data_IF_557056933312
#
_entry.id   IF_557056933312
#
_cell.length_a   1.000
_cell.length_b   1.000
_cell.length_c   1.000
_cell.angle_alpha   90.00
_cell.angle_beta   90.00
_cell.angle_gamma   90.00
#
_symmetry.space_group_name_H-M   'P 1'
#
loop_
_entity.id
_entity.type
_entity.pdbx_description
1 polymer ?
#
# COMPACT_ATOMS: atom_id res chain seq x y z
N UNK A 1 5.65 -9.19 -1.94
CA UNK A 1 7.03 -9.00 -1.37
C UNK A 1 8.28 -9.59 -1.78
N UNK A 2 9.91 -9.02 -1.55
CA UNK A 2 10.69 -9.80 -1.92
C UNK A 2 11.95 -9.46 -0.27
N UNK A 3 12.23 -10.61 -0.10
CA UNK A 3 13.62 -10.55 0.88
C UNK A 3 14.92 -11.10 0.64
N UNK A 4 15.72 -10.97 1.47
CA UNK A 4 16.43 -12.41 1.30
C UNK A 4 16.45 -13.75 1.68
N UNK A 5 15.22 -14.10 2.08
CA UNK A 5 14.88 -15.70 1.90
C UNK A 5 14.67 -15.67 0.43
N UNK A 6 13.97 -14.89 -0.19
CA UNK A 6 13.38 -14.90 -1.59
C UNK A 6 14.30 -15.54 -2.60
N UNK A 7 15.62 -15.27 -2.00
CA UNK A 7 16.90 -15.64 -2.91
C UNK A 7 16.97 -17.07 -2.55
N UNK A 8 16.84 -18.03 -1.14
CA UNK A 8 16.94 -19.30 -1.07
C UNK A 8 15.31 -19.81 -1.58
N UNK A 9 14.96 -19.28 -1.30
CA UNK A 9 13.30 -20.10 -1.77
C UNK A 9 13.29 -19.93 -3.19
N UNK A 10 14.33 -18.89 -4.32
CA UNK A 10 14.48 -19.58 -5.85
C UNK A 10 15.24 -20.77 -5.82
N UNK A 11 16.43 -20.86 -4.94
CA UNK A 11 17.27 -21.66 -5.06
C UNK A 11 16.65 -23.31 -4.62
N UNK A 12 16.06 -23.17 -3.98
CA UNK A 12 14.76 -24.42 -3.71
C UNK A 12 13.98 -24.76 -5.05
N UNK A 13 13.68 -23.92 -5.74
CA UNK A 13 12.81 -23.84 -6.93
C UNK A 13 13.48 -24.82 -7.81
N UNK A 14 14.88 -23.87 -7.94
CA UNK A 14 15.59 -24.37 -9.18
C UNK A 14 16.30 -25.73 -8.95
N UNK A 15 16.93 -26.06 -7.88
CA UNK A 15 17.68 -26.99 -7.24
C UNK A 15 16.68 -28.06 -6.27
N UNK A 16 14.93 -28.18 -6.11
CA UNK A 16 14.61 -29.28 -5.47
C UNK A 16 14.75 -29.59 -3.97
N UNK A 17 15.56 -28.32 -3.23
CA UNK A 17 16.62 -28.95 -2.09
C UNK A 17 15.05 -27.91 -1.19
N UNK A 18 14.70 -28.49 -0.21
CA UNK A 18 14.23 -27.49 1.15
C UNK A 18 14.88 -26.84 1.93
N UNK A 19 15.19 -25.57 2.13
CA UNK A 19 15.87 -24.87 3.20
C UNK A 19 14.86 -25.06 4.70
N UNK A 20 14.96 -25.71 5.52
CA UNK A 20 14.25 -25.74 6.86
C UNK A 20 14.03 -24.94 7.61
N UNK A 21 14.81 -23.80 7.53
CA UNK A 21 14.92 -22.18 8.54
C UNK A 21 13.93 -21.63 8.11
N UNK A 22 13.78 -21.24 6.82
CA UNK A 22 12.68 -20.24 6.04
C UNK A 22 11.61 -20.53 6.97
N UNK A 23 10.72 -19.82 7.54
CA UNK A 23 9.97 -19.80 8.68
C UNK A 23 8.60 -19.82 7.58
N UNK A 24 7.86 -20.61 8.22
CA UNK A 24 6.28 -20.78 7.47
C UNK A 24 5.47 -18.83 7.53
N UNK A 25 5.62 -17.92 8.04
CA UNK A 25 5.44 -16.75 8.12
C UNK A 25 6.28 -16.21 6.75
N UNK A 26 7.48 -16.62 6.01
CA UNK A 26 8.15 -16.13 5.47
C UNK A 26 8.10 -16.57 4.00
N UNK A 27 7.48 -17.79 4.11
CA UNK A 27 6.69 -18.28 3.01
C UNK A 27 5.42 -17.73 2.42
N UNK A 28 4.67 -17.85 3.25
CA UNK A 28 3.27 -17.26 2.96
C UNK A 28 3.46 -15.51 2.41
N UNK A 29 4.31 -15.10 3.22
CA UNK A 29 4.28 -13.29 2.88
C UNK A 29 5.67 -12.68 1.60
N UNK A 30 6.82 -13.74 1.56
CA UNK A 30 7.99 -13.60 0.39
C UNK A 30 7.56 -14.60 -0.47
N UNK A 31 7.81 -14.38 -1.42
CA UNK A 31 7.85 -14.45 -2.67
C UNK A 31 9.29 -15.35 -3.34
N UNK A 32 9.34 -15.94 -4.43
CA UNK A 32 10.59 -16.84 -4.41
C UNK A 32 11.66 -16.05 -5.76
N UNK A 33 10.90 -15.12 -5.79
CA UNK A 33 11.84 -14.20 -7.14
C UNK A 33 10.98 -15.09 -8.48
N UNK A 34 10.76 -15.70 -8.69
CA UNK A 34 10.39 -16.15 -9.95
C UNK A 34 9.24 -15.07 -10.92
N UNK A 35 8.75 -14.51 -10.46
CA UNK A 35 7.98 -13.63 -11.06
C UNK A 35 8.59 -11.85 -11.36
N UNK A 36 9.99 -12.52 -10.96
CA UNK A 36 11.66 -11.29 -11.37
C UNK A 36 11.51 -11.69 -12.76
N UNK A 37 11.08 -13.14 -13.29
CA UNK A 37 12.24 -13.52 -14.60
C UNK A 37 10.95 -13.04 -15.67
N UNK A 38 11.02 -13.28 -16.75
CA UNK A 38 9.82 -13.07 -17.93
C UNK A 38 10.48 -14.71 -18.64
N UNK A 39 10.31 -15.71 -18.62
CA UNK A 39 10.28 -17.35 -19.19
C UNK A 39 9.18 -17.35 -20.39
N UNK A 40 8.85 -16.87 -20.57
CA UNK A 40 8.10 -16.66 -21.99
C UNK A 40 8.91 -16.71 -23.22
N UNK A 41 9.54 -14.80 -23.15
CA UNK A 41 9.85 -14.23 -23.64
C UNK A 41 11.14 -13.78 -23.14
N UNK A 42 12.66 -14.08 -22.75
CA UNK A 42 13.42 -13.68 -22.20
C UNK A 42 14.53 -13.13 -22.95
N UNK A 43 15.01 -12.41 -22.23
CA UNK A 43 16.10 -10.99 -22.69
C UNK A 43 16.41 -12.04 -23.27
N UNK A 44 16.87 -11.72 -24.45
CA UNK A 44 18.47 -12.37 -25.68
C UNK A 44 19.60 -10.96 -25.83
N UNK A 45 19.16 -9.76 -25.28
CA UNK A 45 20.26 -8.85 -25.06
C UNK A 45 21.46 -9.40 -24.94
N UNK A 46 23.08 -8.97 -25.47
CA UNK A 46 24.34 -9.37 -25.27
C UNK A 46 24.69 -8.99 -24.09
N UNK A 47 25.06 -9.65 -22.91
CA UNK A 47 25.74 -9.14 -21.76
C UNK A 47 26.74 -8.16 -21.96
N UNK A 48 26.58 -7.13 -21.13
CA UNK A 48 27.58 -6.14 -21.21
C UNK A 48 29.08 -6.45 -21.10
N UNK A 49 29.72 -6.73 -22.26
CA UNK A 49 31.39 -6.71 -21.56
C UNK A 49 31.77 -5.96 -20.26
N UNK A 50 32.09 -6.76 -19.39
CA UNK A 50 32.89 -6.15 -18.26
C UNK A 50 34.38 -6.16 -18.47
N UNK A 51 34.84 -5.25 -17.80
CA UNK A 51 36.39 -5.19 -17.55
C UNK A 51 36.92 -6.12 -16.91
N UNK A 52 37.76 -6.69 -17.14
CA UNK A 52 38.79 -7.93 -16.39
C UNK A 52 39.25 -7.57 -15.43
N UNK A 53 39.33 -7.80 -14.18
CA UNK A 53 40.11 -6.96 -12.93
C UNK A 53 40.49 -8.45 -12.36
N UNK A 54 42.28 -8.25 -12.37
CA UNK A 54 43.11 -9.63 -11.58
C UNK A 54 42.44 -9.55 -10.17
N UNK A 55 42.84 -10.81 -9.46
CA UNK A 55 42.96 -10.54 -8.31
C UNK A 55 43.93 -9.64 -7.62
N UNK A 56 45.05 -9.52 -8.12
CA UNK A 56 46.23 -8.59 -7.55
C UNK A 56 45.46 -7.15 -8.03
N UNK A 57 45.02 -6.72 -9.14
CA UNK A 57 44.54 -5.30 -8.94
C UNK A 57 43.91 -5.22 -7.83
N UNK A 58 42.69 -6.17 -7.53
CA UNK A 58 41.82 -5.38 -6.96
C UNK A 58 42.38 -5.51 -5.61
N UNK A 59 42.98 -6.50 -4.84
CA UNK A 59 43.90 -6.49 -3.60
C UNK A 59 44.65 -5.01 -3.10
N UNK A 60 45.02 -4.73 -4.40
CA UNK A 60 46.07 -3.60 -4.40
C UNK A 60 44.65 -2.41 -4.39
N UNK A 61 43.80 -2.51 -4.75
CA UNK A 61 42.59 -1.34 -5.19
C UNK A 61 42.52 -0.91 -3.31
N UNK A 62 41.70 -2.55 -2.77
CA UNK A 62 41.62 -2.31 -1.51
C UNK A 62 42.59 -1.56 -0.17
N UNK A 63 43.67 -2.17 -0.28
CA UNK A 63 44.94 -1.21 0.42
C UNK A 63 44.76 -0.31 0.13
N UNK A 64 44.49 0.27 -1.18
CA UNK A 64 44.49 1.94 -1.37
C UNK A 64 43.39 2.40 -0.85
N UNK A 65 42.25 2.25 -0.57
CA UNK A 65 41.22 2.49 -0.03
C UNK A 65 41.20 2.45 1.44
N UNK A 66 41.95 1.38 2.00
CA UNK A 66 41.91 1.24 3.20
C UNK A 66 42.39 2.28 4.21
N UNK A 67 43.44 3.04 3.13
CA UNK A 67 44.59 4.46 3.75
C UNK A 67 43.55 5.84 3.78
N UNK A 68 42.76 5.43 2.85
CA UNK A 68 41.97 7.20 2.05
C UNK A 68 41.65 7.51 3.61
N UNK A 69 41.52 8.60 3.96
CA UNK A 69 40.77 9.56 5.14
C UNK A 69 39.55 9.27 4.67
N UNK A 70 38.52 8.93 5.71
CA UNK A 70 37.37 9.13 5.81
C UNK A 70 36.53 10.32 5.19
N UNK A 71 35.36 10.41 4.05
CA UNK A 71 35.00 11.25 3.66
C UNK A 71 34.19 11.89 4.78
N UNK A 72 34.59 13.40 4.02
CA UNK A 72 34.26 14.25 5.26
C UNK A 72 32.65 14.21 5.05
N UNK A 73 31.88 14.78 6.32
CA UNK A 73 30.71 15.05 6.10
C UNK A 73 29.77 15.99 5.43
N UNK A 74 29.17 16.52 4.81
CA UNK A 74 29.22 17.71 3.85
C UNK A 74 28.53 18.79 4.99
N UNK A 75 29.31 20.15 4.69
CA UNK A 75 28.56 21.45 5.26
C UNK A 75 27.10 21.24 5.29
N UNK A 76 26.04 21.84 6.72
CA UNK A 76 24.95 21.46 6.52
C UNK A 76 23.83 22.37 5.35
N UNK A 77 24.75 23.62 4.32
CA UNK A 77 24.00 24.20 3.63
C UNK A 77 24.20 23.08 2.10
N UNK A 78 25.49 22.03 2.61
CA UNK A 78 25.81 21.18 0.76
C UNK A 78 25.03 19.63 1.12
N UNK A 79 24.45 20.06 2.27
CA UNK A 79 23.90 18.56 2.37
C UNK A 79 22.40 18.54 1.56
N UNK A 80 22.51 17.24 0.80
CA UNK A 80 20.95 17.47 -0.14
C UNK A 80 20.45 15.74 0.25
N UNK A 81 19.23 15.80 0.57
CA UNK A 81 18.17 14.64 0.52
C UNK A 81 18.39 13.89 -0.82
N UNK A 82 18.77 12.99 -1.58
CA UNK A 82 18.52 11.94 -2.28
C UNK A 82 17.24 12.25 -2.71
N UNK A 83 16.95 12.57 -4.32
CA UNK A 83 15.83 12.91 -4.83
C UNK A 83 15.46 11.52 -6.18
N UNK A 84 14.64 11.02 -5.82
CA UNK A 84 13.81 10.21 -6.53
C UNK A 84 13.65 10.87 -7.92
N UNK A 85 13.85 10.19 -9.30
CA UNK A 85 13.46 10.57 -10.48
C UNK A 85 11.96 10.54 -10.66
N UNK A 86 11.57 11.96 -10.65
CA UNK A 86 9.94 11.70 -11.26
C UNK A 86 9.69 10.75 -12.83
N UNK A 87 9.76 9.36 -13.21
CA UNK A 87 9.05 8.06 -13.94
C UNK A 87 8.61 7.64 -13.45
N UNK A 88 7.35 7.02 -13.77
CA UNK A 88 6.45 6.01 -13.77
C UNK A 88 7.52 4.58 -14.49
N UNK A 89 7.54 3.70 -14.07
CA UNK A 89 8.45 2.74 -14.54
C UNK A 89 7.95 1.53 -14.23
N UNK A 90 7.87 0.34 -15.58
CA UNK A 90 6.69 -0.77 -15.67
C UNK A 90 6.40 -1.64 -14.67
N UNK A 91 5.47 -1.38 -13.96
CA UNK A 91 5.35 -2.32 -12.81
C UNK A 91 4.91 -3.96 -13.31
N UNK A 92 5.40 -5.17 -12.23
CA UNK A 92 4.70 -6.29 -12.28
C UNK A 92 3.45 -6.26 -11.84
N UNK A 93 2.52 -7.17 -12.27
CA UNK A 93 1.28 -7.56 -11.29
C UNK A 93 1.49 -7.83 -9.88
N UNK A 94 1.08 -7.23 -8.92
CA UNK A 94 1.05 -8.10 -7.37
C UNK A 94 0.14 -9.07 -7.60
N UNK A 95 0.61 -10.07 -6.68
CA UNK A 95 -0.26 -10.85 -6.20
C UNK A 95 -1.49 -10.67 -4.79
N UNK A 96 -1.97 -9.35 -4.35
CA UNK A 96 -2.43 -8.99 -3.33
C UNK A 96 -3.72 -8.43 -3.65
N UNK A 97 -4.65 -8.84 -3.09
CA UNK A 97 -6.01 -8.39 -3.46
C UNK A 97 -6.53 -7.28 -1.98
N UNK A 98 -6.28 -6.55 -1.33
CA UNK A 98 -6.39 -6.12 -0.14
C UNK A 98 -7.39 -5.11 -0.30
N UNK A 99 -8.94 -5.36 0.75
CA UNK A 99 -9.73 -4.68 1.33
C UNK A 99 -10.01 -4.73 3.01
N UNK A 100 -10.46 -3.22 3.13
CA UNK A 100 -10.53 -3.07 4.60
C UNK A 100 -11.64 -2.03 4.29
N UNK A 101 -12.61 -2.61 5.56
CA UNK A 101 -13.76 -1.87 5.40
C UNK A 101 -14.19 -1.39 7.46
N UNK A 102 -14.53 -0.06 7.80
CA UNK A 102 -15.19 0.12 8.98
C UNK A 102 -16.51 -0.25 9.03
N UNK A 103 -16.68 -0.61 10.41
CA UNK A 103 -18.02 -0.25 11.56
C UNK A 103 -17.89 0.82 12.30
N UNK A 104 -19.17 1.15 12.86
CA UNK A 104 -19.29 2.07 13.76
C UNK A 104 -20.07 1.34 14.94
N UNK A 105 -20.06 1.04 15.92
CA UNK A 105 -21.12 0.29 16.81
C UNK A 105 -21.09 1.62 17.89
N UNK A 106 -22.30 2.50 17.21
CA UNK A 106 -22.29 3.30 18.59
C UNK A 106 -22.89 2.66 20.30
N UNK A 107 -23.46 1.77 20.10
CA UNK A 107 -23.98 0.84 21.52
C UNK A 107 -23.07 0.31 21.98
N UNK A 108 -22.14 -0.34 21.36
CA UNK A 108 -21.06 -0.91 22.52
C UNK A 108 -20.02 0.14 22.35
N UNK A 109 -20.15 1.12 21.38
CA UNK A 109 -18.26 1.78 21.54
C UNK A 109 -17.41 1.43 21.00
N UNK A 110 -17.38 0.87 19.51
CA UNK A 110 -16.00 0.05 19.34
C UNK A 110 -16.67 0.79 17.44
N UNK A 111 -15.16 0.92 16.82
CA UNK A 111 -15.09 1.01 15.51
C UNK A 111 -14.25 -0.75 15.36
N UNK A 112 -14.87 -1.41 14.24
CA UNK A 112 -14.69 -2.88 13.91
C UNK A 112 -13.63 -2.24 12.59
N UNK A 113 -12.63 -3.03 11.96
CA UNK A 113 -11.85 -3.13 10.70
C UNK A 113 -12.48 -4.47 10.12
N UNK A 114 -13.00 -4.63 9.04
CA UNK A 114 -12.69 -5.73 8.60
C UNK A 114 -11.51 -5.30 7.07
N UNK A 115 -10.50 -6.88 7.95
CA UNK A 115 -9.37 -6.64 6.74
C UNK A 115 -9.66 -8.24 5.63
N UNK A 116 -9.27 -7.94 4.81
CA UNK A 116 -9.09 -9.37 3.78
C UNK A 116 -8.05 -9.41 2.47
N UNK A 117 -8.16 -9.98 1.89
CA UNK A 117 -7.05 -10.34 1.70
C UNK A 117 -7.51 -11.51 -0.09
N UNK A 118 -8.07 -10.88 -0.86
CA UNK A 118 -8.89 -11.76 -1.79
C UNK A 118 -7.66 -12.26 -2.78
N UNK A 119 -6.42 -11.92 -2.83
CA UNK A 119 -5.20 -12.40 -3.52
C UNK A 119 -5.33 -13.30 -3.46
N UNK A 120 -3.62 -14.30 -4.05
CA UNK A 120 -2.86 -15.33 -4.48
C UNK A 120 -1.85 -15.31 -3.38
N UNK A 121 -1.18 -14.35 -2.50
CA UNK A 121 -0.26 -14.32 -1.39
C UNK A 121 -0.47 -13.74 -0.39
N UNK A 122 -0.17 -13.90 0.54
CA UNK A 122 -0.36 -13.32 1.62
C UNK A 122 0.61 -11.92 1.99
N UNK A 123 -0.03 -10.99 2.65
CA UNK A 123 0.17 -9.46 2.74
C UNK A 123 0.01 -9.40 3.93
N UNK A 124 1.03 -8.33 4.45
CA UNK A 124 0.73 -7.57 5.96
C UNK A 124 0.28 -6.08 5.90
N UNK A 125 -1.13 -5.85 6.90
CA UNK A 125 -1.29 -4.69 6.77
C UNK A 125 -0.81 -4.09 8.40
N UNK A 126 -0.36 -2.95 8.46
CA UNK A 126 -0.17 -2.33 9.79
C UNK A 126 -1.33 -1.23 9.99
N UNK A 127 -2.09 -1.15 11.11
CA UNK A 127 -3.39 -0.38 12.09
C UNK A 127 -2.34 0.94 13.04
N UNK A 128 -2.42 2.19 12.80
CA UNK A 128 -1.91 2.66 13.66
C UNK A 128 -3.34 3.91 14.08
N UNK A 129 -2.88 3.73 15.59
CA UNK A 129 -3.93 4.76 16.23
C UNK A 129 -3.48 6.07 16.15
N UNK A 130 -4.02 7.32 15.47
CA UNK A 130 -3.56 7.99 15.72
C UNK A 130 -3.93 9.10 16.63
N UNK A 131 -4.36 8.93 17.28
CA UNK A 131 -4.94 9.33 18.62
C UNK A 131 -3.90 8.45 19.66
N UNK A 132 -3.25 7.76 19.65
CA UNK A 132 -2.21 6.98 20.57
C UNK A 132 -0.70 6.68 19.41
N UNK A 133 -0.24 7.59 19.15
CA UNK A 133 1.08 7.02 18.43
C UNK A 133 1.92 6.74 19.23
N UNK A 134 2.17 6.89 20.66
CA UNK A 134 3.18 6.45 21.49
C UNK A 134 3.46 4.70 21.50
N UNK A 135 1.73 4.30 20.83
CA UNK A 135 1.77 2.90 21.18
C UNK A 135 2.19 2.06 20.41
N UNK A 136 2.44 0.42 20.40
CA UNK A 136 2.86 -0.18 19.40
C UNK A 136 1.72 -0.41 18.12
N UNK A 137 1.92 -0.02 16.83
CA UNK A 137 0.86 -0.31 15.88
C UNK A 137 0.67 -2.01 15.87
N UNK A 138 -0.70 -2.05 15.41
CA UNK A 138 -1.41 -3.47 15.25
C UNK A 138 -0.63 -4.44 13.88
N UNK A 139 -0.37 -5.14 13.73
CA UNK A 139 -0.19 -6.04 12.91
C UNK A 139 -0.69 -6.73 12.34
N UNK A 140 -1.38 -7.19 11.28
CA UNK A 140 -2.19 -8.59 10.61
C UNK A 140 -1.41 -8.54 9.40
N UNK A 141 -0.97 -10.14 9.53
CA UNK A 141 -0.76 -11.23 8.35
C UNK A 141 -1.82 -11.61 8.06
N UNK A 142 -2.41 -11.40 6.60
CA UNK A 142 -3.65 -12.03 6.00
C UNK A 142 -3.01 -12.84 4.52
N UNK A 143 -3.36 -14.01 5.04
CA UNK A 143 -2.92 -15.28 3.57
C UNK A 143 -3.70 -14.94 3.05
N UNK A 144 -3.80 -15.67 1.68
CA UNK A 144 -4.53 -16.17 0.18
C UNK A 144 -5.88 -16.22 0.57
N UNK A 145 -6.68 -15.27 0.20
CA UNK A 145 -8.31 -15.36 0.58
C UNK A 145 -8.62 -15.31 1.66
N UNK A 146 -8.15 -15.13 2.85
CA UNK A 146 -8.63 -15.34 4.25
C UNK A 146 -8.76 -13.57 4.17
N UNK A 147 -9.59 -13.26 6.06
CA UNK A 147 -10.08 -12.59 6.35
C UNK A 147 -10.07 -12.65 7.61
N UNK A 148 -9.97 -11.31 8.88
CA UNK A 148 -10.17 -11.28 10.12
C UNK A 148 -10.56 -10.06 10.44
N UNK A 149 -10.76 -9.72 11.34
CA UNK A 149 -11.53 -8.54 11.96
C UNK A 149 -11.11 -8.30 13.31
N UNK A 150 -10.86 -7.01 13.75
CA UNK A 150 -10.17 -6.54 15.25
C UNK A 150 -10.99 -5.44 15.17
N UNK A 151 -10.97 -5.05 16.54
CA UNK A 151 -12.00 -4.01 16.88
C UNK A 151 -11.03 -3.17 17.93
N UNK A 152 -11.70 -1.61 18.37
CA UNK A 152 -11.07 -0.49 19.46
C UNK A 152 -11.93 -0.02 20.16
N UNK A 153 -11.87 0.07 21.11
CA UNK A 153 -13.09 1.09 22.00
C UNK A 153 -12.64 2.15 21.86
N UNK A 154 -13.99 3.05 21.45
CA UNK A 154 -13.56 3.91 21.27
C UNK A 154 -14.39 5.27 22.19
N UNK A 155 -13.71 6.42 22.93
CA UNK A 155 -14.42 7.26 23.89
C UNK A 155 -15.58 8.05 23.43
N UNK A 156 -14.56 9.29 22.54
CA UNK A 156 -15.55 10.38 21.86
C UNK A 156 -14.98 9.69 20.44
N UNK A 157 -13.86 10.06 19.76
CA UNK A 157 -13.63 10.12 18.20
C UNK A 157 -12.28 9.08 18.29
N UNK A 158 -12.29 8.99 16.96
CA UNK A 158 -11.47 7.31 16.40
C UNK A 158 -10.40 8.29 14.89
N UNK A 159 -9.59 7.95 15.27
CA UNK A 159 -8.80 7.98 13.98
C UNK A 159 -7.05 6.84 13.84
N UNK A 160 -7.82 5.81 13.17
CA UNK A 160 -6.89 5.11 12.38
C UNK A 160 -6.29 4.76 10.89
N UNK A 161 -5.44 4.85 10.54
CA UNK A 161 -5.12 4.37 9.37
C UNK A 161 -4.19 2.92 9.49
N UNK A 162 -4.73 2.31 8.27
CA UNK A 162 -4.02 1.17 7.47
C UNK A 162 -3.51 1.52 6.50
N UNK A 163 -1.82 0.29 6.35
CA UNK A 163 -0.94 0.63 5.51
C UNK A 163 -0.86 -0.81 5.04
N UNK A 164 -0.72 -1.16 3.97
CA UNK A 164 -0.56 -1.89 3.08
C UNK A 164 0.73 -1.93 2.34
N UNK A 165 0.99 -3.01 1.27
CA UNK A 165 1.85 -3.24 0.80
C UNK A 165 1.67 -2.56 -0.74
N UNK A 166 2.51 -1.51 -1.75
CA UNK A 166 2.17 -0.97 -3.17
C UNK A 166 1.09 0.28 -3.01
N UNK A 167 1.03 1.24 -1.73
CA UNK A 167 0.62 2.43 -1.74
C UNK A 167 -0.87 2.09 -0.61
N UNK A 168 -0.78 0.70 -0.20
CA UNK A 168 -2.40 0.82 -0.04
C UNK A 168 -2.72 0.90 1.34
N UNK A 169 -3.81 2.19 1.21
CA UNK A 169 -3.73 3.02 2.45
C UNK A 169 -5.00 3.39 2.88
N UNK A 170 -6.02 3.59 3.82
CA UNK A 170 -7.15 3.59 4.50
C UNK A 170 -6.95 4.05 5.73
N UNK A 171 -7.43 5.63 5.67
CA UNK A 171 -7.96 6.16 7.16
C UNK A 171 -9.39 6.18 7.33
N UNK A 172 -9.53 6.63 8.45
CA UNK A 172 -11.10 6.69 9.27
C UNK A 172 -10.95 7.18 10.31
N UNK A 173 -11.61 8.46 10.20
CA UNK A 173 -12.04 9.67 11.14
C UNK A 173 -13.13 9.98 11.51
N UNK A 174 -13.59 9.97 12.81
CA UNK A 174 -14.87 10.43 12.97
C UNK A 174 -15.22 10.36 14.63
N UNK A 175 -16.42 10.49 15.20
CA UNK A 175 -17.12 10.92 16.42
C UNK A 175 -17.87 9.38 16.19
N UNK A 176 -17.79 8.93 18.03
CA UNK A 176 -18.88 7.99 18.81
C UNK A 176 -20.11 8.39 18.96
N UNK A 177 -20.18 10.39 19.01
CA UNK A 177 -21.51 10.77 19.50
C UNK A 177 -22.38 10.85 18.46
N UNK A 178 -21.95 10.84 17.26
CA UNK A 178 -22.91 11.71 15.97
C UNK A 178 -22.93 9.95 15.11
N UNK A 179 -24.32 9.68 14.00
CA UNK A 179 -24.24 8.46 12.87
C UNK A 179 -23.88 9.36 12.34
N UNK A 180 -22.82 9.20 11.17
CA UNK A 180 -22.15 9.85 10.17
C UNK A 180 -21.61 8.89 8.89
N UNK A 181 -21.67 9.42 7.98
CA UNK A 181 -21.75 8.82 6.81
C UNK A 181 -21.10 7.41 6.65
N UNK A 182 -21.46 6.20 6.58
CA UNK A 182 -20.48 4.75 6.51
C UNK A 182 -20.23 5.04 4.98
N UNK A 183 -18.34 4.57 4.76
CA UNK A 183 -18.42 4.16 3.28
C UNK A 183 -18.13 2.74 2.86
N UNK A 184 -18.41 2.05 1.74
CA UNK A 184 -17.77 0.56 1.33
C UNK A 184 -17.23 1.29 0.04
N UNK A 185 -16.16 0.64 -0.24
CA UNK A 185 -15.13 0.81 -1.16
C UNK A 185 -14.70 -0.81 -2.18
N UNK A 186 -15.66 -0.84 -3.36
CA UNK A 186 -15.33 -1.91 -4.19
C UNK A 186 -14.68 -1.36 -5.35
N UNK A 187 -14.22 -2.55 -6.10
CA UNK A 187 -13.52 -2.22 -7.30
C UNK A 187 -13.68 -3.45 -8.48
N UNK A 188 -13.80 -2.91 -9.78
CA UNK A 188 -13.85 -3.84 -10.78
C UNK A 188 -12.56 -3.68 -11.51
N UNK A 189 -11.91 -4.03 -12.67
CA UNK A 189 -11.05 -4.45 -13.99
C UNK A 189 -10.36 -2.86 -13.90
N UNK A 190 -10.58 -1.92 -13.66
CA UNK A 190 -10.62 -0.47 -14.01
C UNK A 190 -11.48 0.43 -13.66
N UNK A 191 -11.73 -0.09 -12.56
CA UNK A 191 -12.90 1.52 -11.57
C UNK A 191 -12.71 1.15 -10.42
N UNK A 192 -12.50 2.20 -9.58
CA UNK A 192 -12.94 2.03 -8.22
C UNK A 192 -14.19 2.82 -7.76
N UNK A 193 -15.28 1.84 -6.94
CA UNK A 193 -16.55 2.21 -6.62
C UNK A 193 -16.47 2.91 -5.21
N UNK A 194 -16.91 3.85 -4.84
CA UNK A 194 -17.60 4.46 -3.12
C UNK A 194 -18.99 4.51 -3.12
N UNK A 195 -19.54 3.41 -2.45
CA UNK A 195 -21.09 3.04 -2.25
C UNK A 195 -21.05 3.93 -0.32
N UNK A 196 -21.54 5.21 -0.54
CA UNK A 196 -21.45 6.26 0.67
C UNK A 196 -22.94 5.62 1.31
N UNK A 197 -23.58 5.42 2.10
CA UNK A 197 -24.60 5.48 3.43
C UNK A 197 -24.67 6.30 4.14
N UNK A 198 -25.82 7.00 4.55
CA UNK A 198 -26.26 7.64 5.78
C UNK A 198 -27.32 7.08 6.36
N UNK A 199 -26.76 6.23 8.04
CA UNK A 199 -27.64 5.86 8.55
C UNK A 199 -28.23 7.21 9.65
N UNK A 200 -28.04 8.21 9.60
CA UNK A 200 -28.55 9.58 10.07
C UNK A 200 -29.95 9.84 9.55
N UNK A 201 -30.53 10.64 10.39
CA UNK A 201 -32.14 11.09 10.69
C UNK A 201 -31.78 12.33 9.18
N UNK A 202 -31.15 12.89 9.14
CA UNK A 202 -30.85 14.07 7.74
C UNK A 202 -29.84 13.86 7.15
N UNK A 203 -29.90 14.62 5.95
CA UNK A 203 -29.35 14.11 4.92
C UNK A 203 -27.52 14.74 5.14
N UNK A 204 -26.75 14.39 4.30
CA UNK A 204 -25.51 14.50 4.84
C UNK A 204 -24.54 14.69 3.17
N UNK A 205 -23.93 15.92 3.71
CA UNK A 205 -23.03 16.06 2.31
C UNK A 205 -21.84 15.67 2.68
N UNK A 206 -21.27 15.46 1.84
CA UNK A 206 -19.79 14.75 1.64
C UNK A 206 -19.05 15.01 0.20
N UNK A 207 -17.79 15.88 1.42
CA UNK A 207 -16.89 16.49 -0.28
C UNK A 207 -15.93 15.49 -0.52
N UNK A 208 -15.65 15.42 -1.76
CA UNK A 208 -14.49 14.34 -2.17
C UNK A 208 -13.00 15.17 -2.69
N UNK A 209 -12.05 15.22 -2.24
CA UNK A 209 -11.17 15.73 -2.89
C UNK A 209 -10.46 15.78 -4.33
N UNK A 210 -10.17 16.60 -5.06
CA UNK A 210 -9.63 16.37 -6.40
C UNK A 210 -8.65 15.60 -6.52
N UNK A 211 -9.07 14.27 -6.93
CA UNK A 211 -7.94 12.78 -7.47
C UNK A 211 -6.73 13.70 -8.09
N UNK A 212 -5.35 13.23 -6.97
CA UNK A 212 -3.76 13.68 -7.73
C UNK A 212 -3.63 13.28 -9.00
N UNK A 213 -4.12 11.78 -9.05
CA UNK A 213 -3.78 10.92 -10.64
C UNK A 213 -4.53 11.52 -11.09
N UNK A 214 -5.89 12.28 -11.61
CA UNK A 214 -6.24 12.27 -12.94
C UNK A 214 -7.00 13.91 -12.99
N UNK A 215 -6.50 14.51 -11.93
CA UNK A 215 -7.07 16.10 -11.32
C UNK A 215 -8.43 16.52 -11.68
N UNK A 216 -9.10 15.35 -11.61
CA UNK A 216 -10.57 15.22 -11.72
C UNK A 216 -11.23 15.53 -10.05
N UNK A 217 -12.62 16.70 -10.16
CA UNK A 217 -12.21 16.97 -8.84
C UNK A 217 -12.64 18.34 -8.97
N UNK A 218 -12.45 18.88 -7.05
CA UNK A 218 -13.87 18.09 -6.19
C UNK A 218 -15.02 17.66 -6.50
N UNK A 219 -15.38 16.87 -5.80
CA UNK A 219 -16.78 16.36 -6.07
C UNK A 219 -17.42 16.55 -4.61
N UNK A 220 -18.81 16.80 -5.03
CA UNK A 220 -19.79 16.96 -3.52
C UNK A 220 -21.04 16.59 -3.40
N UNK A 221 -20.69 15.31 -2.61
CA UNK A 221 -22.22 14.56 -2.91
C UNK A 221 -23.40 14.64 -1.63
N UNK A 222 -24.69 14.89 -1.97
CA UNK A 222 -25.51 14.92 -0.93
C UNK A 222 -26.22 13.26 -0.53
N UNK A 223 -26.69 12.84 0.41
CA UNK A 223 -26.87 11.63 0.84
C UNK A 223 -28.30 11.63 1.51
N UNK A 224 -29.09 11.42 1.19
CA UNK A 224 -30.35 11.41 1.88
C UNK A 224 -30.59 10.71 3.40
N UNK A 225 -31.06 11.10 3.53
CA UNK A 225 -31.38 10.24 5.05
C UNK A 225 -32.26 8.77 5.04
N UNK A 226 -31.34 8.29 6.01
CA UNK A 226 -31.30 6.57 5.27
C UNK A 226 -30.98 6.03 4.24
N UNK A 227 -30.53 7.10 2.93
CA UNK A 227 -29.94 6.85 1.60
C UNK A 227 -28.69 6.40 1.48
N UNK A 228 -28.34 6.31 0.60
CA UNK A 228 -27.15 5.54 -0.41
C UNK A 228 -27.12 6.56 -1.93
N UNK A 229 -25.66 6.84 -1.83
CA UNK A 229 -25.32 7.66 -3.47
C UNK A 229 -24.26 6.83 -3.42
N UNK A 230 -24.24 6.53 -4.87
CA UNK A 230 -22.85 5.77 -5.53
C UNK A 230 -21.87 6.32 -6.43
N UNK A 231 -20.55 6.68 -6.28
CA UNK A 231 -19.90 7.08 -7.39
C UNK A 231 -18.72 6.07 -7.81
N UNK A 232 -18.63 6.26 -9.38
CA UNK A 232 -16.97 5.65 -9.44
C UNK A 232 -16.22 6.73 -10.29
N UNK A 233 -15.18 6.02 -10.04
CA UNK A 233 -13.92 6.52 -10.57
C UNK A 233 -13.19 5.99 -11.69
N UNK A 234 -13.41 5.98 -12.68
CA UNK A 234 -12.11 5.20 -13.58
C UNK A 234 -10.62 5.73 -13.37
N UNK A 235 -9.48 4.36 -13.29
CA UNK A 235 -8.23 4.45 -12.50
C UNK A 235 -7.75 3.34 -13.86
N UNK A 236 -8.20 3.84 -15.22
CA UNK A 236 -7.35 3.28 -16.15
C UNK A 236 -5.89 4.05 -16.71
N UNK A 237 -6.20 5.72 -17.04
CA UNK A 237 -5.95 6.74 -16.97
C UNK A 237 -4.43 6.54 -16.08
N UNK A 238 -4.32 6.57 -15.00
CA UNK A 238 -3.72 6.44 -13.89
C UNK A 238 -2.62 5.10 -14.34
N UNK A 239 -3.21 4.23 -14.16
CA UNK A 239 -2.30 2.72 -14.46
C UNK A 239 -2.95 2.04 -13.04
N UNK A 240 -4.51 2.34 -12.99
CA UNK A 240 -4.67 1.77 -11.62
C UNK A 240 -4.55 2.17 -10.59
N UNK A 241 -3.49 3.45 -10.25
CA UNK A 241 -3.43 4.68 -8.95
C UNK A 241 -4.63 5.11 -8.89
N UNK A 242 -4.94 5.25 -7.66
CA UNK A 242 -6.39 5.95 -7.20
C UNK A 242 -5.70 6.74 -5.61
N UNK A 243 -5.83 8.09 -5.23
CA UNK A 243 -5.93 8.49 -3.92
C UNK A 243 -7.30 9.56 -3.65
N UNK A 244 -8.30 9.22 -3.51
CA UNK A 244 -9.37 9.94 -2.56
C UNK A 244 -9.83 10.25 -1.58
N UNK A 245 -9.63 11.62 -1.16
CA UNK A 245 -10.27 12.31 0.89
C UNK A 245 -11.32 12.30 0.35
N UNK A 246 -12.15 12.29 1.52
CA UNK A 246 -13.59 12.44 2.06
C UNK A 246 -13.84 13.03 2.86
N UNK A 247 -14.37 13.91 2.82
CA UNK A 247 -14.88 14.86 4.49
C UNK A 247 -16.29 14.84 4.10
N UNK A 248 -16.81 14.97 5.80
CA UNK A 248 -18.14 15.38 6.29
C UNK A 248 -18.51 15.80 7.53
N UNK A 249 -19.24 16.81 7.59
CA UNK A 249 -19.64 16.93 9.10
C UNK A 249 -18.70 16.12 10.45
N UNK A 250 -18.54 16.59 11.60
CA UNK A 250 -18.24 16.23 12.79
C UNK A 250 -17.00 15.86 12.84
N UNK A 251 -15.97 16.08 11.29
CA UNK A 251 -14.89 15.53 11.42
C UNK A 251 -14.41 14.04 10.84
N UNK A 252 -15.71 13.93 10.35
CA UNK A 252 -15.78 12.59 9.77
C UNK A 252 -14.90 12.86 8.20
N UNK A 253 -13.69 11.45 8.16
CA UNK A 253 -12.54 11.52 7.08
C UNK A 253 -12.31 10.37 7.07
N UNK A 254 -12.83 9.88 5.35
CA UNK A 254 -12.38 8.73 4.80
C UNK A 254 -10.93 8.96 4.06
N UNK A 255 -9.94 8.34 3.77
CA UNK A 255 -8.41 8.44 2.54
C UNK A 255 -8.61 6.77 2.08
N UNK A 256 -8.74 6.91 0.61
CA UNK A 256 -8.53 5.57 -0.12
C UNK A 256 -7.61 6.15 -1.21
N UNK A 257 -6.74 4.73 -0.65
CA UNK A 257 -5.55 4.91 -1.50
C UNK A 257 -5.17 3.70 -1.98
N UNK A 258 -3.78 3.58 -3.47
CA UNK A 258 -3.75 2.54 -4.14
C UNK A 258 -3.45 2.05 -5.35
N UNK A 259 -3.50 1.44 -5.52
CA UNK A 259 -3.33 0.51 -7.17
C UNK A 259 -4.72 -0.14 -7.29
N UNK A 260 -5.01 -0.39 -8.06
CA UNK A 260 -6.01 -1.83 -8.41
C UNK A 260 -5.59 -2.45 -8.84
N UNK A 261 -5.52 -3.70 -8.43
CA UNK A 261 -4.67 -5.31 -8.81
C UNK A 261 -5.14 -5.97 -9.37
N UNK A 262 -5.31 -5.60 -10.94
CA UNK A 262 -6.21 -6.28 -11.85
C UNK A 262 -5.51 -8.00 -11.73
N UNK A 263 -3.76 -8.38 -11.59
CA UNK A 263 -3.37 -9.52 -12.37
C UNK A 263 -2.78 -9.02 -13.16
N UNK A 264 -2.67 -7.73 -14.19
CA UNK A 264 -2.14 -7.24 -15.30
C UNK A 264 -0.95 -6.67 -14.85
N UNK A 265 0.15 -6.41 -15.63
CA UNK A 265 1.24 -5.76 -15.39
C UNK A 265 0.95 -4.00 -16.02
N UNK A 266 1.58 -3.26 -15.07
CA UNK A 266 1.25 -1.67 -15.29
C UNK A 266 2.24 -0.67 -14.75
N UNK A 267 2.38 -0.03 -13.96
CA UNK A 267 3.30 1.26 -13.63
C UNK A 267 3.28 1.21 -12.48
N UNK A 268 4.88 1.88 -11.53
CA UNK A 268 4.94 2.22 -10.96
C UNK A 268 4.22 3.56 -10.59
N UNK A 269 4.06 3.62 -9.40
CA UNK A 269 3.39 4.95 -8.89
C UNK A 269 3.95 6.45 -9.71
N UNK A 270 2.69 7.16 -10.57
CA UNK A 270 3.42 8.09 -11.55
C UNK A 270 3.53 9.11 -10.50
N UNK A 271 3.12 8.96 -9.14
CA UNK A 271 3.11 10.51 -8.22
C UNK A 271 4.62 10.59 -7.31
N UNK A 272 5.32 9.23 -7.36
CA UNK A 272 6.62 9.03 -6.76
C UNK A 272 7.68 10.32 -7.29
N UNK A 273 8.25 10.29 -5.86
CA UNK A 273 9.11 11.36 -6.10
C UNK A 273 8.41 12.82 -6.07
N UNK A 274 7.10 13.04 -5.98
CA UNK A 274 6.93 14.48 -5.94
C UNK A 274 6.88 15.03 -4.16
N UNK A 275 6.78 16.50 -4.27
CA UNK A 275 7.10 16.94 -3.07
C UNK A 275 5.89 17.29 -2.51
#
# INVERSE_FOLDING_TARGET
MFDHTSVLQFLEKRFGVREPNVSAWRRAVCGDLTSAFNFVDPNHEPLPTLQTTTRQAADSLRQRQEKLLPVPVPSTSKQLVPQQKRLARPSRALPYRLHVDSQVDHKARTLSLSLQNTGTQGAVLHVYDGLHLGDIPRRYTLEAGKALQDSWTVVERYQLWVLGPNGFHRSFHGQMQQRQPELLVTSSQHQLQLTLSNPGGQAATVSIDRCPYTQQGPWTLSIPAGGEVRQVFPCESSGGWYDLTLHSDGGWLRRVAGRLETGEHSISDPLMGRP
#
